data_IF_684634785745
#
_entry.id   IF_684634785745
#
_cell.length_a   1.000
_cell.length_b   1.000
_cell.length_c   1.000
_cell.angle_alpha   90.00
_cell.angle_beta   90.00
_cell.angle_gamma   90.00
#
_symmetry.space_group_name_H-M   'P 1'
#
loop_
_entity.id
_entity.type
_entity.pdbx_description
1 polymer ?
#
# COMPACT_ATOMS: atom_id res chain seq x y z
N UNK A 1 40.36 -28.50 7.12
CA UNK A 1 39.90 -26.72 6.74
C UNK A 1 39.39 -26.37 5.48
N UNK A 2 38.27 -25.48 5.40
CA UNK A 2 37.89 -24.79 4.14
C UNK A 2 39.10 -23.74 3.96
N UNK A 3 38.93 -23.72 2.29
CA UNK A 3 39.71 -23.01 1.63
C UNK A 3 39.08 -21.59 1.63
N UNK A 4 38.90 -20.84 2.07
CA UNK A 4 37.90 -19.62 1.84
C UNK A 4 38.14 -19.16 0.50
N UNK A 5 39.13 -19.09 -0.48
CA UNK A 5 39.56 -19.11 -1.66
C UNK A 5 38.59 -19.56 -2.63
N UNK A 6 38.69 -21.07 -2.26
CA UNK A 6 37.92 -21.94 -3.13
C UNK A 6 36.09 -21.81 -3.07
N UNK A 7 36.12 -21.68 -2.09
CA UNK A 7 34.77 -21.20 -1.54
C UNK A 7 33.89 -19.89 -2.08
N UNK A 8 34.72 -19.19 -2.43
CA UNK A 8 34.23 -17.94 -3.18
C UNK A 8 34.63 -17.77 -4.51
N UNK A 9 35.35 -18.45 -4.96
CA UNK A 9 35.67 -19.01 -6.60
C UNK A 9 34.85 -20.33 -6.60
N UNK A 10 34.08 -20.80 -6.36
CA UNK A 10 32.74 -21.74 -6.92
C UNK A 10 32.02 -21.28 -6.67
N UNK A 11 31.42 -20.32 -5.60
CA UNK A 11 30.08 -19.19 -5.83
C UNK A 11 30.12 -18.09 -6.61
N UNK A 12 31.34 -18.36 -6.98
CA UNK A 12 30.94 -16.93 -8.34
C UNK A 12 31.15 -17.54 -9.74
N UNK A 13 31.70 -18.96 -9.75
CA UNK A 13 31.72 -19.88 -10.92
C UNK A 13 30.45 -20.29 -11.14
N UNK A 14 29.73 -20.74 -9.88
CA UNK A 14 28.48 -21.72 -10.24
C UNK A 14 27.42 -20.36 -9.47
N UNK A 15 27.57 -19.01 -10.05
CA UNK A 15 26.55 -18.47 -9.38
C UNK A 15 24.60 -18.61 -10.38
N UNK A 16 25.05 -18.60 -11.29
CA UNK A 16 24.16 -19.01 -11.98
C UNK A 16 23.45 -20.11 -11.83
N UNK A 17 23.95 -21.36 -11.36
CA UNK A 17 23.59 -22.63 -11.16
C UNK A 17 22.81 -22.45 -9.54
N UNK A 18 23.24 -21.58 -8.76
CA UNK A 18 23.14 -21.91 -7.15
C UNK A 18 21.77 -20.95 -7.30
N UNK A 19 21.95 -19.89 -7.99
CA UNK A 19 20.74 -18.54 -7.79
C UNK A 19 19.40 -18.95 -7.74
N UNK A 20 18.77 -19.79 -8.65
CA UNK A 20 17.35 -20.31 -8.70
C UNK A 20 16.87 -21.45 -7.51
N UNK A 21 18.24 -22.23 -6.87
CA UNK A 21 18.23 -22.69 -6.20
C UNK A 21 18.29 -22.53 -4.76
N UNK A 22 18.38 -21.12 -4.50
CA UNK A 22 18.37 -20.37 -3.12
C UNK A 22 16.98 -19.84 -2.51
N UNK A 23 15.83 -20.06 -3.84
CA UNK A 23 14.20 -19.41 -4.25
C UNK A 23 13.61 -20.76 -3.81
N UNK A 24 14.32 -22.12 -3.87
CA UNK A 24 13.59 -23.52 -3.39
C UNK A 24 13.92 -23.60 -1.94
N UNK A 25 15.83 -23.07 -1.60
CA UNK A 25 16.14 -23.62 -0.56
C UNK A 25 15.42 -22.96 0.88
N UNK A 26 14.73 -21.38 0.21
CA UNK A 26 13.90 -20.36 0.75
C UNK A 26 12.77 -21.05 1.16
N UNK A 27 12.43 -22.13 0.68
CA UNK A 27 11.05 -22.91 1.13
C UNK A 27 11.00 -24.16 2.01
N UNK A 28 12.28 -24.84 1.91
CA UNK A 28 12.83 -25.80 2.65
C UNK A 28 14.05 -26.50 1.90
N UNK A 29 14.16 -28.06 2.16
CA UNK A 29 14.94 -28.77 1.58
C UNK A 29 14.98 -29.97 0.29
N UNK A 30 15.96 -29.81 -0.60
CA UNK A 30 15.65 -30.66 -1.81
C UNK A 30 16.58 -32.11 -1.59
N UNK A 31 15.85 -32.97 -1.73
CA UNK A 31 16.33 -34.18 -1.88
C UNK A 31 17.34 -34.43 -2.95
N UNK A 32 18.52 -35.28 -3.15
CA UNK A 32 19.53 -35.48 -4.09
C UNK A 32 19.19 -35.68 -5.55
N UNK A 33 17.53 -36.05 -5.42
CA UNK A 33 17.35 -36.54 -7.01
C UNK A 33 16.64 -35.28 -7.32
N UNK A 34 16.09 -34.90 -6.34
CA UNK A 34 15.02 -32.77 -7.21
C UNK A 34 16.69 -32.11 -7.01
N UNK A 35 18.09 -32.25 -6.82
CA UNK A 35 18.87 -31.29 -6.91
C UNK A 35 19.60 -31.87 -8.58
N UNK A 36 19.55 -33.23 -8.56
CA UNK A 36 19.89 -33.53 -10.16
C UNK A 36 19.19 -33.17 -11.06
N UNK A 37 17.77 -33.33 -10.69
CA UNK A 37 17.06 -32.67 -11.84
C UNK A 37 16.75 -31.56 -12.29
N UNK A 38 16.80 -30.56 -11.20
CA UNK A 38 17.09 -28.96 -11.46
C UNK A 38 18.22 -28.42 -12.17
N UNK A 39 19.29 -28.68 -11.58
CA UNK A 39 20.54 -28.62 -12.15
C UNK A 39 21.00 -29.08 -14.00
N UNK A 40 20.18 -30.77 -13.87
CA UNK A 40 20.43 -31.11 -15.54
C UNK A 40 19.15 -30.10 -16.28
N UNK A 41 18.31 -29.35 -15.79
CA UNK A 41 17.30 -28.54 -16.17
C UNK A 41 18.12 -27.34 -16.97
N UNK A 42 19.12 -27.11 -16.02
CA UNK A 42 19.46 -25.82 -16.42
C UNK A 42 20.77 -26.10 -16.98
N UNK A 43 21.77 -27.33 -17.06
CA UNK A 43 22.67 -27.37 -18.15
C UNK A 43 22.51 -28.72 -18.81
N UNK A 44 21.83 -27.89 -19.91
CA UNK A 44 20.76 -29.15 -21.01
C UNK A 44 21.86 -30.18 -21.53
N UNK A 45 23.76 -29.53 -21.48
CA UNK A 45 24.41 -30.25 -22.39
C UNK A 45 25.36 -31.21 -21.35
N UNK A 46 25.14 -31.18 -19.85
CA UNK A 46 26.15 -31.76 -18.70
C UNK A 46 25.18 -33.45 -18.69
N UNK A 47 26.58 -34.18 -18.43
CA UNK A 47 26.38 -35.52 -18.67
C UNK A 47 25.70 -35.88 -17.01
N UNK A 48 25.03 -36.97 -16.47
CA UNK A 48 25.40 -37.62 -14.61
C UNK A 48 25.93 -36.89 -14.20
N UNK A 49 27.25 -37.82 -14.74
CA UNK A 49 28.45 -37.56 -14.16
C UNK A 49 29.19 -36.36 -13.64
N UNK A 50 29.30 -35.29 -14.45
CA UNK A 50 29.17 -33.62 -14.33
C UNK A 50 28.54 -33.21 -12.96
N UNK A 51 27.28 -33.60 -13.07
CA UNK A 51 26.41 -32.67 -12.06
C UNK A 51 27.06 -33.63 -10.48
N UNK A 52 26.99 -34.90 -10.74
CA UNK A 52 27.38 -35.74 -9.81
C UNK A 52 28.82 -35.08 -9.21
N UNK A 53 29.74 -34.90 -10.14
CA UNK A 53 31.05 -34.40 -9.54
C UNK A 53 30.66 -33.09 -9.04
N UNK A 54 29.84 -32.29 -9.32
CA UNK A 54 29.89 -30.97 -9.42
C UNK A 54 28.60 -30.90 -7.69
N UNK A 55 28.23 -31.53 -7.66
CA UNK A 55 27.53 -31.55 -6.05
C UNK A 55 28.48 -31.97 -4.96
N UNK A 56 29.10 -33.21 -5.61
CA UNK A 56 30.46 -33.53 -4.57
C UNK A 56 31.18 -32.06 -4.04
N UNK A 57 31.72 -31.51 -5.06
CA UNK A 57 32.16 -30.21 -5.08
C UNK A 57 31.46 -29.26 -4.23
N UNK A 58 30.58 -29.07 -4.24
CA UNK A 58 29.21 -28.68 -3.14
C UNK A 58 29.63 -28.81 -2.16
N UNK A 59 29.46 -30.21 -1.62
CA UNK A 59 29.29 -30.81 -0.55
C UNK A 59 31.05 -30.79 0.30
N UNK A 60 31.46 -31.05 -0.09
CA UNK A 60 33.09 -31.00 -0.13
C UNK A 60 33.48 -29.52 0.80
N UNK A 61 32.95 -28.30 -0.07
CA UNK A 61 33.64 -26.78 0.04
C UNK A 61 32.28 -26.59 1.21
N UNK A 62 31.86 -27.31 1.84
CA UNK A 62 29.98 -27.18 2.89
C UNK A 62 29.70 -25.92 2.20
N UNK A 63 28.69 -26.03 0.97
CA UNK A 63 28.13 -24.90 0.36
C UNK A 63 26.89 -25.51 0.40
N UNK A 64 26.40 -26.85 0.44
CA UNK A 64 25.71 -28.00 0.59
C UNK A 64 25.92 -28.60 1.99
N UNK A 65 25.07 -28.78 3.33
CA UNK A 65 25.53 -29.14 3.85
C UNK A 65 23.82 -30.75 3.99
N UNK A 66 24.10 -31.92 4.04
CA UNK A 66 23.29 -32.75 4.89
C UNK A 66 22.32 -32.54 5.99
N UNK A 67 21.39 -32.48 6.04
CA UNK A 67 20.15 -32.32 6.53
C UNK A 67 19.99 -33.19 7.84
N UNK A 68 19.84 -32.92 8.85
CA UNK A 68 20.04 -33.41 10.59
C UNK A 68 18.71 -35.02 9.78
N UNK A 69 19.45 -36.16 10.20
CA UNK A 69 18.72 -37.80 10.35
C UNK A 69 18.20 -37.86 8.73
N UNK A 70 18.77 -37.04 7.82
CA UNK A 70 18.06 -36.97 6.31
C UNK A 70 19.48 -37.03 5.67
N UNK A 71 20.14 -38.08 5.18
CA UNK A 71 21.29 -37.74 4.41
C UNK A 71 21.32 -37.41 3.06
N UNK A 72 20.25 -38.15 2.40
CA UNK A 72 19.65 -37.73 0.86
C UNK A 72 19.01 -36.66 1.01
N UNK A 73 18.79 -35.92 1.69
CA UNK A 73 18.18 -34.70 1.63
C UNK A 73 19.74 -33.19 2.31
N UNK A 74 19.74 -32.17 1.47
CA UNK A 74 20.19 -30.72 1.55
C UNK A 74 19.45 -29.85 1.64
N UNK A 75 20.14 -29.05 2.69
CA UNK A 75 20.36 -27.31 2.83
C UNK A 75 21.92 -26.60 2.32
N UNK A 76 21.38 -25.24 2.45
CA UNK A 76 22.50 -24.28 2.20
C UNK A 76 23.42 -24.54 3.57
N UNK A 77 24.44 -24.26 3.40
CA UNK A 77 25.29 -23.86 4.86
C UNK A 77 24.86 -22.71 5.15
N UNK A 78 24.27 -22.34 6.37
CA UNK A 78 23.35 -21.24 6.72
C UNK A 78 24.11 -20.20 6.40
N UNK A 79 25.57 -19.65 6.62
CA UNK A 79 26.61 -18.84 6.45
C UNK A 79 26.53 -18.57 5.16
N UNK A 80 26.76 -19.11 4.02
CA UNK A 80 26.46 -19.19 2.62
C UNK A 80 25.18 -18.57 2.18
N UNK A 81 24.06 -19.10 2.62
CA UNK A 81 22.92 -18.86 1.94
C UNK A 81 22.43 -17.06 2.50
N UNK A 82 23.21 -16.75 3.94
CA UNK A 82 22.93 -15.50 4.60
C UNK A 82 23.43 -14.79 3.33
N UNK A 83 24.85 -14.92 3.15
CA UNK A 83 25.36 -13.91 2.21
C UNK A 83 25.12 -14.02 0.82
N UNK A 84 24.28 -15.12 0.33
CA UNK A 84 23.95 -15.17 -1.26
C UNK A 84 22.96 -14.47 -1.06
N UNK A 85 21.88 -14.78 -0.09
CA UNK A 85 20.51 -13.66 0.17
C UNK A 85 20.69 -11.99 0.14
N UNK A 86 21.91 -12.21 1.04
CA UNK A 86 22.84 -10.33 0.70
C UNK A 86 22.52 -10.06 -0.25
N UNK A 87 23.69 -10.60 -1.14
CA UNK A 87 23.78 -10.49 -2.67
C UNK A 87 22.33 -10.98 -3.62
N UNK A 88 21.39 -11.21 -2.97
CA UNK A 88 20.08 -11.32 -4.21
C UNK A 88 19.54 -9.68 -3.75
N UNK A 89 20.10 -9.05 -2.52
CA UNK A 89 18.70 -8.30 -1.71
C UNK A 89 17.41 -9.31 -1.66
N UNK A 90 17.76 -10.21 -1.02
CA UNK A 90 16.44 -10.71 -0.23
C UNK A 90 16.24 -9.99 0.70
N UNK A 91 15.58 -9.17 1.22
CA UNK A 91 15.31 -8.68 2.92
C UNK A 91 14.22 -9.54 3.14
N UNK A 92 14.78 -10.23 4.31
CA UNK A 92 14.06 -11.14 5.18
C UNK A 92 13.54 -10.45 6.46
N UNK A 93 12.58 -9.95 6.75
CA UNK A 93 12.31 -9.37 8.08
C UNK A 93 12.36 -10.06 9.03
N UNK A 94 13.75 -9.29 10.13
CA UNK A 94 13.98 -10.39 11.35
C UNK A 94 12.38 -10.31 12.50
N UNK A 95 13.13 -11.14 13.25
CA UNK A 95 11.89 -10.66 14.21
C UNK A 95 12.57 -9.84 15.17
N UNK A 96 11.39 -9.02 15.45
CA UNK A 96 11.47 -7.82 16.94
C UNK A 96 12.36 -8.22 17.74
N UNK A 97 12.56 -9.13 18.54
CA UNK A 97 13.00 -9.97 19.27
C UNK A 97 14.72 -10.04 19.65
N UNK A 98 15.09 -10.30 18.32
CA UNK A 98 16.69 -10.13 17.66
C UNK A 98 17.10 -8.48 18.04
N UNK A 99 16.53 -7.29 17.95
CA UNK A 99 16.47 -6.37 18.18
C UNK A 99 16.79 -6.20 19.69
N UNK A 100 15.70 -6.56 20.62
CA UNK A 100 15.50 -6.20 21.91
C UNK A 100 17.00 -7.09 22.55
N UNK A 101 17.54 -8.32 22.10
CA UNK A 101 18.45 -8.92 22.38
C UNK A 101 19.78 -8.43 22.38
N UNK A 102 19.85 -7.58 21.22
CA UNK A 102 20.66 -6.74 20.80
C UNK A 102 21.19 -5.68 21.87
N UNK A 103 19.86 -4.90 21.89
CA UNK A 103 19.58 -3.93 23.12
C UNK A 103 20.38 -4.37 24.59
N UNK A 104 19.31 -5.11 24.83
CA UNK A 104 20.21 -6.29 26.96
C UNK A 104 21.19 -5.97 26.48
N UNK A 105 21.95 -6.72 25.41
CA UNK A 105 23.27 -6.93 25.58
C UNK A 105 24.25 -5.49 25.27
N UNK A 106 23.77 -4.72 24.77
CA UNK A 106 24.51 -2.92 24.86
C UNK A 106 24.32 -2.85 26.19
N UNK A 107 23.23 -2.79 27.27
CA UNK A 107 22.95 -2.85 28.37
C UNK A 107 24.22 -3.26 29.34
N UNK A 108 24.19 -4.69 28.93
CA UNK A 108 25.37 -5.75 29.70
C UNK A 108 27.01 -5.01 29.49
N UNK A 109 27.20 -4.63 28.34
CA UNK A 109 28.05 -4.73 27.99
C UNK A 109 28.57 -2.77 28.74
N UNK A 110 27.81 -1.95 28.96
CA UNK A 110 27.71 -0.57 29.29
C UNK A 110 27.69 -0.65 31.01
N UNK A 111 27.70 -1.83 31.76
CA UNK A 111 27.86 -2.75 32.89
C UNK A 111 29.88 -2.90 32.48
N UNK A 112 30.10 -3.86 32.01
CA UNK A 112 31.15 -4.10 32.18
C UNK A 112 32.45 -2.97 31.62
N UNK A 113 31.81 -1.66 30.71
CA UNK A 113 32.80 -1.01 30.51
C UNK A 113 32.79 -0.20 31.80
N UNK A 114 31.61 0.12 32.72
CA UNK A 114 32.08 0.73 33.93
C UNK A 114 32.84 0.38 34.86
N UNK A 115 33.03 -0.92 35.39
CA UNK A 115 33.44 -1.94 35.89
C UNK A 115 34.89 -2.08 35.61
N UNK A 116 35.35 -2.42 34.20
CA UNK A 116 36.83 -1.93 33.90
C UNK A 116 36.87 -0.66 34.11
N UNK A 117 36.69 0.45 33.79
CA UNK A 117 36.94 1.82 33.95
C UNK A 117 36.79 2.26 35.36
N UNK A 118 36.20 1.62 36.81
CA UNK A 118 36.84 1.69 37.72
C UNK A 118 37.85 1.18 38.28
N UNK A 119 38.06 -0.23 37.85
CA UNK A 119 39.08 -1.12 38.02
C UNK A 119 40.40 -0.57 37.42
N UNK A 120 40.53 0.42 36.70
CA UNK A 120 41.37 1.28 35.93
C UNK A 120 42.56 0.10 35.12
N UNK A 121 41.57 -0.91 34.02
CA UNK A 121 41.85 -2.08 33.51
C UNK A 121 41.78 -1.33 32.01
N UNK A 122 42.75 -0.49 31.34
CA UNK A 122 42.89 -0.34 30.09
C UNK A 122 42.70 -1.30 29.06
N UNK A 123 42.82 -2.35 29.48
CA UNK A 123 43.31 -3.49 27.94
C UNK A 123 41.86 -4.24 28.07
N UNK A 124 41.14 -4.10 29.33
CA UNK A 124 39.92 -5.02 29.27
C UNK A 124 38.75 -4.07 28.81
N UNK A 125 38.70 -2.49 29.45
CA UNK A 125 38.07 -1.16 28.34
C UNK A 125 38.17 -1.37 27.28
N UNK A 126 39.32 -1.24 26.53
CA UNK A 126 39.53 -1.76 25.12
C UNK A 126 38.84 -2.61 24.22
N UNK A 127 38.76 -3.53 25.09
CA UNK A 127 37.87 -4.87 24.75
C UNK A 127 36.29 -4.49 24.78
N UNK A 128 35.63 -4.58 25.85
CA UNK A 128 34.31 -4.29 25.94
C UNK A 128 34.02 -3.18 25.16
N UNK A 129 34.88 -1.59 24.61
CA UNK A 129 34.18 -0.64 24.08
C UNK A 129 34.51 -1.16 22.47
N UNK A 130 35.46 -2.43 21.77
CA UNK A 130 35.22 -3.16 20.56
C UNK A 130 34.07 -3.68 20.80
N UNK A 131 33.68 -4.47 21.62
CA UNK A 131 32.52 -5.29 21.54
C UNK A 131 31.02 -4.67 21.42
N UNK A 132 31.15 -3.48 22.54
CA UNK A 132 30.09 -2.42 22.02
C UNK A 132 30.12 -1.86 20.73
N UNK A 133 31.12 -1.36 20.07
CA UNK A 133 30.81 -0.77 18.88
C UNK A 133 30.37 -2.03 17.55
N UNK A 134 30.78 -3.27 17.36
CA UNK A 134 30.64 -4.56 17.03
C UNK A 134 29.12 -4.75 17.14
N UNK A 135 27.94 -4.60 18.15
CA UNK A 135 27.07 -4.77 18.45
C UNK A 135 26.13 -3.95 18.20
N UNK A 136 26.69 -2.66 18.49
CA UNK A 136 25.77 -1.19 17.76
C UNK A 136 25.60 -1.43 16.27
N UNK A 137 26.88 -1.63 15.31
CA UNK A 137 27.09 -2.09 13.97
C UNK A 137 26.31 -3.33 13.51
N UNK A 138 26.01 -4.51 14.11
CA UNK A 138 25.02 -5.54 14.03
C UNK A 138 23.30 -4.81 14.30
N UNK A 139 23.30 -3.99 15.18
CA UNK A 139 21.30 -3.64 15.21
C UNK A 139 21.80 -2.61 13.81
N UNK A 140 22.42 -1.52 13.53
CA UNK A 140 22.68 -0.66 12.24
C UNK A 140 21.95 -1.28 10.85
N UNK A 141 22.98 -2.80 10.78
CA UNK A 141 22.73 -3.55 9.84
C UNK A 141 21.03 -4.76 9.98
N UNK A 142 20.96 -4.82 11.22
CA UNK A 142 19.53 -5.09 11.11
C UNK A 142 18.46 -4.74 10.69
N UNK A 143 18.57 -3.48 11.41
CA UNK A 143 17.49 -1.87 11.29
C UNK A 143 17.25 -1.97 9.71
N UNK A 144 18.97 -1.47 8.76
CA UNK A 144 18.87 -2.09 7.30
C UNK A 144 17.54 -2.89 6.32
N UNK A 145 18.34 -4.06 6.89
CA UNK A 145 17.93 -5.21 6.18
C UNK A 145 16.34 -5.09 6.68
N UNK A 146 16.17 -5.16 7.90
CA UNK A 146 14.60 -4.71 8.24
C UNK A 146 13.60 -4.03 7.63
N UNK A 147 14.30 -2.66 7.16
CA UNK A 147 13.71 -2.16 6.36
C UNK A 147 13.51 -2.04 4.96
N UNK A 148 14.47 -2.05 4.48
CA UNK A 148 14.17 -2.90 3.00
C UNK A 148 13.07 -3.80 2.46
N UNK A 149 13.14 -5.09 3.67
CA UNK A 149 12.26 -5.98 3.74
C UNK A 149 10.85 -5.65 4.29
N UNK A 150 10.53 -4.84 4.87
CA UNK A 150 9.21 -3.66 4.60
C UNK A 150 8.69 -2.72 3.37
N UNK A 151 10.14 -2.29 2.79
CA UNK A 151 9.77 -1.99 1.24
C UNK A 151 9.53 -3.08 0.77
N UNK A 152 9.91 -4.42 0.55
CA UNK A 152 9.65 -5.32 -0.27
C UNK A 152 8.21 -5.71 0.09
N UNK A 153 7.31 -5.71 1.17
CA UNK A 153 6.11 -5.92 1.59
C UNK A 153 5.08 -5.41 0.98
N UNK A 154 5.63 -4.19 1.42
CA UNK A 154 4.92 -2.82 0.64
C UNK A 154 4.38 -3.01 -0.72
N UNK A 155 5.64 -3.44 -1.45
CA UNK A 155 5.34 -3.32 -3.31
C UNK A 155 4.84 -4.56 -3.33
N UNK A 156 5.15 -5.56 -3.38
CA UNK A 156 4.11 -7.05 -2.87
C UNK A 156 2.54 -6.60 -3.04
N UNK A 157 2.51 -5.87 -1.51
CA UNK A 157 1.26 -5.37 -1.28
C UNK A 157 0.32 -4.68 -2.95
N UNK A 158 1.30 -3.48 -3.14
CA UNK A 158 0.38 -2.91 -4.60
C UNK A 158 0.96 -3.37 -6.03
N UNK A 159 1.53 -4.23 -5.91
CA UNK A 159 1.69 -4.97 -7.45
C UNK A 159 0.36 -5.21 -7.72
N UNK A 160 -0.53 -5.20 -9.07
CA UNK A 160 -1.37 -5.96 -9.78
C UNK A 160 -0.94 -7.28 -10.11
N UNK A 161 0.42 -7.84 -9.12
CA UNK A 161 0.45 -8.98 -9.77
C UNK A 161 -0.84 -10.44 -9.85
N UNK A 162 -1.23 -11.22 -10.94
CA UNK A 162 -2.49 -11.48 -10.94
C UNK A 162 -2.07 -12.95 -10.25
N UNK A 163 -0.78 -13.92 -9.91
CA UNK A 163 -0.39 -14.71 -9.17
C UNK A 163 -0.76 -14.95 -7.75
N UNK A 164 -0.68 -13.50 -7.21
CA UNK A 164 -1.41 -13.29 -5.70
C UNK A 164 -2.38 -12.62 -5.33
N UNK A 165 -3.32 -13.55 -4.86
CA UNK A 165 -4.65 -13.41 -4.48
C UNK A 165 -4.60 -11.85 -3.22
N UNK A 166 -5.46 -10.65 -4.09
CA UNK A 166 -5.40 -9.63 -3.13
C UNK A 166 -5.55 -10.13 -1.42
N UNK A 167 -6.25 -10.82 -1.29
CA UNK A 167 -6.62 -11.15 0.32
C UNK A 167 -5.22 -11.76 0.66
N UNK A 168 -4.87 -12.60 0.18
CA UNK A 168 -3.40 -13.32 0.50
C UNK A 168 -1.99 -11.98 0.64
N UNK A 169 -2.32 -10.98 -0.02
CA UNK A 169 -1.53 -9.85 -0.14
C UNK A 169 -1.82 -8.88 1.06
N UNK A 170 -2.91 -8.52 1.38
CA UNK A 170 -2.78 -7.82 2.35
C UNK A 170 -2.37 -9.19 3.89
N UNK A 171 -2.74 -10.01 4.20
CA UNK A 171 -2.63 -10.77 5.23
C UNK A 171 -1.20 -10.55 5.60
N UNK A 172 -0.24 -10.80 4.05
CA UNK A 172 1.36 -10.40 4.75
C UNK A 172 1.43 -9.04 5.54
N UNK A 173 0.31 -8.34 4.98
CA UNK A 173 1.18 -6.21 5.63
C UNK A 173 0.57 -6.74 6.62
N UNK A 174 -0.46 -7.45 6.93
CA UNK A 174 -1.49 -6.95 8.26
C UNK A 174 -0.52 -8.21 9.47
N UNK A 175 0.18 -8.78 8.86
CA UNK A 175 1.15 -10.03 9.86
C UNK A 175 2.47 -9.77 9.98
N UNK A 176 2.88 -8.71 8.94
CA UNK A 176 4.07 -7.67 9.06
C UNK A 176 3.93 -6.52 10.05
N UNK A 177 3.10 -5.93 10.13
CA UNK A 177 2.64 -5.16 11.52
C UNK A 177 2.46 -5.11 12.65
N UNK A 178 1.71 -6.43 12.94
CA UNK A 178 1.40 -7.24 14.43
C UNK A 178 2.24 -7.93 14.81
N UNK A 179 3.45 -8.24 14.28
CA UNK A 179 4.67 -9.03 14.45
C UNK A 179 6.10 -7.97 14.17
N UNK A 180 6.21 -7.27 13.89
CA UNK A 180 6.87 -6.08 13.79
C UNK A 180 6.87 -4.60 14.15
N UNK A 181 6.57 -4.15 13.13
CA UNK A 181 5.87 -2.75 13.48
C UNK A 181 5.32 -2.24 14.47
N UNK A 182 4.31 -3.01 15.24
CA UNK A 182 3.99 -3.08 16.28
C UNK A 182 4.83 -3.08 17.39
N UNK A 183 5.32 -4.35 17.64
CA UNK A 183 6.43 -4.24 18.82
C UNK A 183 7.57 -3.44 18.38
N UNK A 184 8.25 -2.85 17.56
CA UNK A 184 9.01 -1.82 17.33
C UNK A 184 8.73 -0.69 17.93
N UNK A 185 7.21 0.19 17.45
CA UNK A 185 6.71 1.44 18.50
C UNK A 185 7.20 1.12 19.65
N UNK A 186 6.46 -0.25 20.21
CA UNK A 186 6.81 -0.45 21.72
C UNK A 186 8.36 -0.11 22.01
N UNK A 187 9.07 -0.82 21.64
CA UNK A 187 10.55 -0.74 21.63
C UNK A 187 11.12 0.55 22.01
N UNK A 188 10.73 1.77 20.33
CA UNK A 188 11.27 2.96 20.04
C UNK A 188 10.58 4.13 21.31
N UNK A 189 9.66 3.85 21.68
CA UNK A 189 8.96 4.89 22.52
C UNK A 189 9.40 5.14 23.78
N UNK A 190 9.87 6.48 24.22
CA UNK A 190 10.40 7.03 24.89
C UNK A 190 10.76 6.67 25.87
N UNK A 191 10.04 5.75 26.82
CA UNK A 191 10.38 4.80 28.33
C UNK A 191 10.95 3.13 27.60
N UNK A 192 10.87 3.11 26.23
CA UNK A 192 11.12 2.04 25.71
C UNK A 192 12.63 1.63 25.44
N UNK A 193 12.84 -0.11 25.58
CA UNK A 193 14.01 -0.62 26.25
C UNK A 193 15.08 0.21 24.90
N UNK A 194 14.28 0.41 23.79
CA UNK A 194 15.71 1.29 23.09
C UNK A 194 15.86 2.52 23.67
N UNK A 195 15.35 3.32 23.82
CA UNK A 195 15.91 4.62 24.98
C UNK A 195 16.82 4.51 26.00
N UNK A 196 15.54 3.41 26.75
CA UNK A 196 16.35 2.80 27.99
C UNK A 196 18.08 2.45 27.89
N UNK A 197 18.43 1.38 26.81
CA UNK A 197 19.91 0.96 26.35
C UNK A 197 20.50 2.24 25.62
N UNK A 198 19.93 2.98 25.03
CA UNK A 198 21.26 4.03 24.34
C UNK A 198 21.60 4.74 25.65
N UNK A 199 20.32 5.50 26.03
CA UNK A 199 21.05 6.28 27.61
C UNK A 199 21.68 6.07 28.21
N UNK A 200 21.80 4.35 29.23
CA UNK A 200 22.47 4.12 29.66
C UNK A 200 24.04 3.91 29.07
N UNK A 201 24.05 3.31 27.66
CA UNK A 201 25.83 3.34 27.32
C UNK A 201 26.02 4.69 27.31
N UNK A 202 25.27 5.36 26.89
CA UNK A 202 25.45 7.27 26.36
C UNK A 202 26.56 7.57 28.04
N UNK A 203 25.29 7.45 28.98
CA UNK A 203 25.83 8.15 30.20
C UNK A 203 27.33 7.26 30.47
N UNK A 204 27.53 6.46 30.68
CA UNK A 204 29.12 5.69 30.72
C UNK A 204 29.54 6.12 30.05
N UNK A 205 29.75 6.47 28.60
CA UNK A 205 30.58 7.27 27.64
C UNK A 205 31.05 8.21 27.97
N UNK A 206 30.22 9.48 28.67
CA UNK A 206 30.17 10.70 28.83
C UNK A 206 30.84 10.58 30.06
N UNK A 207 30.21 10.12 30.98
CA UNK A 207 31.15 10.25 32.62
C UNK A 207 32.45 9.56 32.37
N UNK A 208 33.01 8.37 31.58
CA UNK A 208 34.23 7.99 30.93
C UNK A 208 35.19 9.52 30.19
N UNK A 209 34.60 9.93 29.80
CA UNK A 209 34.96 10.98 28.88
C UNK A 209 35.66 12.26 30.02
N UNK A 210 34.66 12.45 30.45
CA UNK A 210 34.54 13.53 31.45
C UNK A 210 35.93 13.20 32.53
N UNK A 211 36.03 11.80 33.21
CA UNK A 211 36.75 11.21 34.09
C UNK A 211 38.61 11.02 33.78
N UNK A 212 38.46 11.20 32.20
CA UNK A 212 39.51 10.78 31.51
C UNK A 212 40.47 12.10 31.22
N UNK A 213 39.55 13.40 30.99
CA UNK A 213 40.29 14.50 30.75
C UNK A 213 40.58 14.84 32.46
N UNK A 214 39.99 14.78 32.89
CA UNK A 214 40.49 14.59 34.98
C UNK A 214 41.48 13.82 35.30
N UNK A 215 41.47 12.58 34.72
CA UNK A 215 42.80 11.67 35.68
C UNK A 215 43.65 11.23 34.38
N UNK A 216 43.83 11.26 33.14
CA UNK A 216 44.51 11.38 32.18
C UNK A 216 43.57 9.59 31.88
N UNK A 217 44.55 9.43 30.49
CA UNK A 217 43.72 8.41 29.57
C UNK A 217 44.12 6.89 29.90
N UNK A 218 42.76 6.04 29.64
CA UNK A 218 43.36 5.28 29.88
C UNK A 218 42.68 4.44 28.58
N UNK A 219 42.48 4.58 27.74
CA UNK A 219 41.90 4.36 26.32
C UNK A 219 41.48 5.58 25.33
N UNK A 220 41.78 5.12 24.30
CA UNK A 220 42.03 6.19 22.62
C UNK A 220 40.21 7.03 23.20
N UNK A 221 40.48 8.50 23.31
CA UNK A 221 39.20 9.28 23.19
C UNK A 221 38.62 9.36 21.71
N UNK A 222 39.24 9.01 20.83
CA UNK A 222 38.76 8.95 19.67
C UNK A 222 37.84 7.15 19.51
N UNK A 223 38.53 6.88 19.67
CA UNK A 223 37.57 5.30 20.18
C UNK A 223 36.17 5.54 21.05
N UNK A 224 36.25 6.21 21.79
CA UNK A 224 34.95 6.72 22.38
C UNK A 224 34.02 7.34 21.73
N UNK A 225 34.75 9.15 21.52
CA UNK A 225 33.61 9.48 20.72
C UNK A 225 33.23 8.86 19.37
N UNK A 226 33.64 8.16 18.76
CA UNK A 226 33.19 7.18 17.70
C UNK A 226 32.37 6.42 17.71
N UNK A 227 32.24 5.63 19.15
CA UNK A 227 31.16 4.66 20.09
C UNK A 227 30.06 5.69 20.17
N UNK A 228 30.41 6.74 21.06
CA UNK A 228 29.44 7.70 21.34
C UNK A 228 28.29 8.14 19.81
N UNK A 229 28.70 8.27 19.05
CA UNK A 229 28.57 9.21 17.96
C UNK A 229 27.67 8.06 16.84
N UNK A 230 28.53 6.82 17.33
CA UNK A 230 27.68 5.51 16.41
C UNK A 230 25.89 5.15 16.97
N UNK A 231 26.27 5.24 18.39
CA UNK A 231 25.32 4.73 19.32
C UNK A 231 24.15 6.09 19.33
N UNK A 232 24.08 7.24 18.62
CA UNK A 232 23.14 8.54 18.45
C UNK A 232 22.66 8.25 17.28
N UNK A 233 23.42 7.85 16.02
CA UNK A 233 23.23 7.64 15.03
C UNK A 233 22.65 6.14 14.79
N UNK A 234 22.70 5.18 15.82
CA UNK A 234 21.80 4.15 15.85
C UNK A 234 20.19 4.43 16.49
N UNK A 235 20.56 5.28 16.92
CA UNK A 235 18.85 5.99 17.62
C UNK A 235 18.00 6.67 16.60
N UNK A 236 19.18 7.21 15.85
CA UNK A 236 18.17 8.10 14.61
C UNK A 236 18.10 7.24 13.61
N UNK A 237 18.74 6.06 13.35
CA UNK A 237 18.03 5.01 11.95
C UNK A 237 16.98 4.60 12.73
N UNK A 238 17.06 3.75 14.21
CA UNK A 238 16.06 3.30 14.27
C UNK A 238 14.73 3.87 14.43
N UNK A 239 14.79 5.21 14.96
CA UNK A 239 13.14 6.08 14.60
C UNK A 239 13.11 6.22 12.98
N UNK A 240 13.87 6.66 12.19
CA UNK A 240 13.79 6.90 11.05
C UNK A 240 13.36 5.82 10.26
N UNK A 241 13.94 4.52 10.48
CA UNK A 241 13.07 3.12 9.63
C UNK A 241 11.80 3.02 10.34
N UNK A 242 11.46 3.13 11.73
CA UNK A 242 10.16 3.02 12.27
C UNK A 242 9.25 3.86 11.80
N UNK A 243 9.65 5.15 11.27
CA UNK A 243 9.00 6.57 10.45
C UNK A 243 8.59 5.88 9.06
N UNK A 244 9.44 5.57 8.36
CA UNK A 244 9.50 5.06 6.84
C UNK A 244 8.30 3.53 6.98
N UNK A 245 8.47 2.53 7.75
CA UNK A 245 7.62 1.32 8.10
C UNK A 245 6.30 1.95 8.12
N UNK A 246 6.09 2.39 8.79
CA UNK A 246 4.78 3.43 9.21
C UNK A 246 3.97 4.05 8.38
N UNK A 247 4.78 5.00 7.77
CA UNK A 247 4.25 5.23 6.40
C UNK A 247 4.43 4.76 5.00
N UNK A 248 4.94 3.65 4.87
CA UNK A 248 4.35 2.65 3.93
C UNK A 248 3.35 1.62 4.64
N UNK A 249 3.31 1.08 5.70
CA UNK A 249 2.21 -0.15 5.55
C UNK A 249 1.02 0.72 6.55
N UNK A 250 1.04 1.42 7.04
CA UNK A 250 -0.07 2.06 7.85
C UNK A 250 -1.47 2.17 6.56
N UNK A 251 -0.94 2.65 5.53
CA UNK A 251 -2.27 2.80 4.78
C UNK A 251 -3.04 1.71 4.15
N UNK A 252 -2.24 0.81 3.78
CA UNK A 252 -2.23 -0.45 3.22
C UNK A 252 -3.03 -1.65 4.48
N UNK A 253 -2.82 -1.10 5.84
CA UNK A 253 -3.68 -1.84 6.81
C UNK A 253 -4.73 -1.18 6.78
N UNK A 254 -4.83 0.04 6.70
CA UNK A 254 -6.61 0.55 6.54
C UNK A 254 -7.12 0.47 5.62
N UNK A 255 -6.46 0.11 4.52
CA UNK A 255 -7.26 -0.09 3.40
C UNK A 255 -7.65 -1.72 3.44
N UNK A 256 -6.68 -2.49 3.73
CA UNK A 256 -7.07 -3.99 4.20
C UNK A 256 -8.96 -4.15 5.44
N UNK A 257 -8.51 -3.21 6.11
CA UNK A 257 -9.49 -3.10 7.29
C UNK A 257 -10.66 -2.37 6.63
N UNK A 258 -10.58 -1.77 5.82
CA UNK A 258 -11.99 -0.94 4.72
C UNK A 258 -12.43 -2.32 4.44
N UNK A 259 -11.84 -3.08 3.32
CA UNK A 259 -12.11 -4.18 2.57
C UNK A 259 -12.70 -4.99 3.11
N UNK A 260 -12.34 -5.52 4.32
CA UNK A 260 -12.32 -6.74 4.91
C UNK A 260 -13.89 -6.30 6.15
N UNK A 261 -14.66 -4.80 6.36
CA UNK A 261 -15.53 -3.58 7.07
C UNK A 261 -16.66 -4.37 5.58
N UNK A 262 -16.20 -3.38 4.09
CA UNK A 262 -17.15 -3.63 3.75
C UNK A 262 -17.62 -5.30 3.32
N UNK A 263 -16.82 -5.97 2.88
CA UNK A 263 -16.66 -7.45 2.40
C UNK A 263 -17.45 -7.99 4.05
N UNK A 264 -17.75 -7.84 5.37
CA UNK A 264 -18.73 -8.46 6.23
C UNK A 264 -20.00 -7.37 6.31
N UNK A 265 -19.74 -6.53 6.24
CA UNK A 265 -21.10 -5.22 6.25
C UNK A 265 -22.07 -5.89 4.70
N UNK A 266 -21.40 -6.38 3.55
CA UNK A 266 -22.36 -7.21 2.67
C UNK A 266 -22.72 -7.90 3.00
N UNK A 267 -22.08 -9.05 3.71
CA UNK A 267 -22.31 -10.43 3.34
C UNK A 267 -23.76 -10.23 4.72
N UNK A 268 -23.60 -9.28 5.93
CA UNK A 268 -24.28 -9.62 7.02
C UNK A 268 -25.84 -8.64 6.20
N UNK A 269 -25.45 -8.07 5.28
CA UNK A 269 -26.88 -7.34 4.52
C UNK A 269 -27.40 -8.64 3.63
N UNK A 270 -26.72 -9.16 2.96
CA UNK A 270 -27.30 -10.03 2.07
C UNK A 270 -27.91 -11.33 3.30
N UNK A 271 -27.24 -11.12 4.44
CA UNK A 271 -28.22 -12.66 5.26
C UNK A 271 -29.24 -12.06 5.67
N UNK A 272 -29.37 -10.50 5.74
CA UNK A 272 -30.37 -10.08 6.39
C UNK A 272 -31.54 -10.07 5.22
N UNK A 273 -31.22 -9.56 3.84
CA UNK A 273 -31.76 -9.49 2.82
C UNK A 273 -32.78 -11.04 2.59
N UNK A 274 -31.75 -11.96 2.65
CA UNK A 274 -32.53 -13.59 2.24
C UNK A 274 -33.40 -13.48 3.73
N UNK A 275 -32.88 -13.19 4.83
CA UNK A 275 -33.85 -13.82 6.00
C UNK A 275 -35.31 -12.69 5.60
N UNK A 276 -35.67 -11.65 5.70
CA UNK A 276 -36.42 -10.83 5.87
C UNK A 276 -36.56 -9.82 4.53
N UNK A 277 -36.26 -9.67 3.35
CA UNK A 277 -36.42 -9.15 2.23
C UNK A 277 -35.51 -7.75 2.16
N UNK A 278 -35.50 -7.14 1.20
CA UNK A 278 -34.82 -6.10 0.89
C UNK A 278 -35.02 -4.59 2.04
N UNK A 279 -36.56 -4.67 2.08
CA UNK A 279 -36.99 -3.66 3.22
C UNK A 279 -36.39 -3.80 4.81
N UNK A 280 -35.89 -4.86 4.92
CA UNK A 280 -34.94 -5.38 6.42
C UNK A 280 -33.41 -4.60 5.91
N UNK A 281 -32.88 -3.99 5.36
CA UNK A 281 -32.02 -3.70 5.09
C UNK A 281 -31.78 -2.16 5.44
N UNK A 282 -31.37 -1.54 6.41
CA UNK A 282 -31.49 -0.06 7.16
C UNK A 282 -31.01 0.84 5.71
N UNK A 283 -32.19 1.86 5.40
CA UNK A 283 -31.63 2.11 4.02
C UNK A 283 -29.94 3.42 4.76
N UNK A 284 -30.62 4.04 5.99
CA UNK A 284 -28.97 4.31 6.31
C UNK A 284 -27.67 3.29 5.90
N UNK A 285 -27.79 2.19 5.53
CA UNK A 285 -26.71 1.45 5.26
C UNK A 285 -26.16 1.87 3.72
N UNK A 286 -26.85 2.45 3.10
CA UNK A 286 -26.90 2.42 2.25
C UNK A 286 -25.28 3.45 1.82
N UNK A 287 -24.33 3.58 1.20
CA UNK A 287 -23.08 4.54 1.34
C UNK A 287 -24.35 5.54 0.07
N UNK A 288 -25.08 6.53 0.54
CA UNK A 288 -25.10 7.31 -0.55
C UNK A 288 -24.52 8.59 -0.96
N UNK A 289 -23.75 8.08 -2.13
CA UNK A 289 -23.09 8.40 -2.93
C UNK A 289 -21.86 9.89 -2.27
N UNK A 290 -21.68 9.49 -1.01
CA UNK A 290 -20.60 10.10 -0.20
C UNK A 290 -19.33 9.68 -0.71
N UNK A 291 -18.56 10.66 -1.29
CA UNK A 291 -17.18 10.04 -1.80
C UNK A 291 -16.72 10.27 -0.10
N UNK A 292 -16.02 9.01 -0.09
CA UNK A 292 -15.56 9.07 1.33
C UNK A 292 -14.00 9.94 1.47
N UNK A 293 -14.17 11.41 2.11
CA UNK A 293 -13.13 12.00 2.10
C UNK A 293 -12.14 11.68 3.30
N UNK A 294 -11.07 10.86 2.53
CA UNK A 294 -10.07 10.53 3.01
C UNK A 294 -9.77 11.55 4.44
N UNK A 295 -9.87 11.28 5.76
CA UNK A 295 -9.66 11.75 6.94
C UNK A 295 -8.00 11.70 6.95
N UNK A 296 -7.11 10.71 6.23
CA UNK A 296 -5.46 11.06 5.59
C UNK A 296 -5.06 12.15 5.56
N UNK A 297 -4.88 13.29 5.84
CA UNK A 297 -3.86 14.20 5.92
C UNK A 297 -2.52 13.44 5.99
N UNK A 298 -2.03 12.56 4.46
CA UNK A 298 -0.56 11.82 4.62
C UNK A 298 0.56 11.97 5.20
N UNK A 299 1.92 12.27 4.40
CA UNK A 299 2.96 12.10 4.81
C UNK A 299 3.42 13.71 5.55
N UNK A 300 4.21 13.57 6.39
CA UNK A 300 4.26 14.79 7.47
C UNK A 300 4.28 16.09 6.31
N UNK A 301 4.89 16.52 5.36
CA UNK A 301 4.74 17.31 4.56
C UNK A 301 3.35 17.66 4.07
N UNK A 302 2.22 16.85 4.09
CA UNK A 302 1.04 16.95 3.92
C UNK A 302 0.35 17.62 4.68
N UNK A 303 0.66 16.93 5.65
CA UNK A 303 0.13 17.88 7.53
C UNK A 303 0.27 19.15 7.76
N UNK A 304 1.68 19.15 7.09
CA UNK A 304 2.27 20.57 7.58
C UNK A 304 2.14 21.80 6.35
N UNK A 305 1.80 21.06 5.23
CA UNK A 305 1.16 22.06 3.63
C UNK A 305 -0.65 22.19 4.27
N UNK A 306 -1.30 21.45 4.80
CA UNK A 306 -2.30 21.37 5.29
C UNK A 306 -2.87 22.59 6.43
N UNK A 307 -1.84 22.33 7.30
CA UNK A 307 -1.43 22.88 8.90
C UNK A 307 -1.32 24.74 8.29
N UNK A 308 -0.18 24.74 7.49
CA UNK A 308 -0.01 25.96 6.55
C UNK A 308 -0.64 27.09 6.03
N UNK A 309 -1.81 25.47 5.13
CA UNK A 309 -3.01 26.14 4.61
C UNK A 309 -3.83 26.53 5.46
N UNK A 310 -4.36 25.88 6.29
CA UNK A 310 -5.28 26.26 7.55
C UNK A 310 -4.70 27.61 8.15
N UNK A 311 -3.81 27.88 8.73
CA UNK A 311 -2.67 29.52 8.95
C UNK A 311 -3.72 30.75 8.19
N UNK A 312 -3.59 30.00 7.11
CA UNK A 312 -4.42 31.34 6.06
C UNK A 312 -5.55 31.14 5.93
N UNK A 313 -6.28 30.43 6.08
CA UNK A 313 -7.58 29.85 5.30
C UNK A 313 -8.54 31.30 5.99
N UNK A 314 -9.05 32.14 4.72
CA UNK A 314 -9.86 33.37 4.70
C UNK A 314 -11.35 32.20 4.71
N UNK A 315 -12.60 32.36 5.49
CA UNK A 315 -13.58 31.45 5.23
C UNK A 315 -13.98 32.54 3.96
N UNK A 316 -14.25 31.74 2.84
CA UNK A 316 -15.13 31.83 1.67
C UNK A 316 -16.77 32.39 2.62
N UNK A 317 -17.13 33.48 2.35
CA UNK A 317 -18.56 33.40 3.24
C UNK A 317 -19.35 32.47 1.94
N UNK A 318 -20.34 31.41 3.12
CA UNK A 318 -21.30 30.53 2.53
C UNK A 318 -22.56 31.73 1.94
N UNK A 319 -22.42 32.10 0.74
CA UNK A 319 -23.49 32.78 0.11
C UNK A 319 -24.50 31.66 0.50
N UNK A 320 -25.36 31.77 1.85
CA UNK A 320 -26.92 30.97 1.72
C UNK A 320 -27.80 31.14 0.67
N UNK A 321 -28.62 31.02 -0.23
CA UNK A 321 -29.60 31.24 -0.81
C UNK A 321 -30.50 32.38 0.01
N UNK A 322 -30.37 33.65 0.23
CA UNK A 322 -31.54 34.51 1.21
C UNK A 322 -32.25 34.67 0.30
N UNK A 323 -33.69 34.24 0.42
CA UNK A 323 -34.70 34.64 -0.37
C UNK A 323 -34.95 36.15 -0.66
N UNK A 324 -34.22 37.02 -2.22
CA UNK A 324 -34.31 37.61 -2.54
C UNK A 324 -35.64 38.56 -3.04
N UNK A 325 -36.48 39.30 -2.39
CA UNK A 325 -37.31 39.78 -3.43
C UNK A 325 -37.03 39.97 -4.59
N UNK A 326 -37.43 39.57 -5.64
CA UNK A 326 -37.18 40.23 -6.83
C UNK A 326 -37.31 41.66 -7.04
N UNK A 327 -36.14 42.33 -7.58
CA UNK A 327 -35.70 43.17 -8.32
C UNK A 327 -36.30 43.11 -9.89
N UNK A 328 -37.70 44.39 -9.95
CA UNK A 328 -37.94 44.67 -11.42
C UNK A 328 -36.98 44.93 -12.34
N UNK A 329 -37.21 44.73 -13.31
CA UNK A 329 -36.08 45.32 -14.70
C UNK A 329 -34.97 45.12 -14.15
N UNK A 330 -34.52 44.16 -15.94
CA UNK A 330 -32.98 44.33 -16.49
C UNK A 330 -32.40 42.68 -16.50
N UNK A 331 -32.75 41.99 -17.56
CA UNK A 331 -32.71 40.48 -17.90
C UNK A 331 -32.75 39.37 -16.90
N UNK A 332 -33.77 39.25 -16.30
CA UNK A 332 -33.95 37.86 -15.70
C UNK A 332 -33.31 36.86 -16.33
N UNK A 333 -32.20 36.34 -15.21
CA UNK A 333 -32.15 34.20 -16.40
C UNK A 333 -33.16 33.99 -16.19
N UNK A 334 -34.17 33.58 -17.46
CA UNK A 334 -34.79 32.68 -17.88
C UNK A 334 -35.08 31.39 -16.69
N UNK A 335 -36.36 31.85 -15.93
CA UNK A 335 -36.22 30.81 -14.62
C UNK A 335 -36.77 29.27 -15.83
N UNK A 336 -35.93 28.61 -15.36
CA UNK A 336 -35.77 26.84 -15.94
C UNK A 336 -37.23 26.47 -16.28
N UNK A 337 -37.95 26.26 -17.37
CA UNK A 337 -39.09 26.03 -17.54
C UNK A 337 -39.49 24.61 -17.07
N UNK A 338 -40.87 24.71 -16.45
CA UNK A 338 -41.21 23.50 -15.71
C UNK A 338 -41.93 22.74 -17.06
N UNK A 339 -42.09 21.14 -16.33
CA UNK A 339 -42.59 20.25 -17.25
C UNK A 339 -43.61 20.51 -17.59
N UNK A 340 -44.63 20.83 -16.58
CA UNK A 340 -45.95 21.28 -17.38
C UNK A 340 -45.75 22.16 -18.17
N UNK A 341 -45.49 23.45 -18.09
CA UNK A 341 -45.41 24.48 -19.40
C UNK A 341 -45.09 23.79 -20.21
N UNK A 342 -43.75 23.20 -20.50
CA UNK A 342 -43.25 22.30 -21.84
C UNK A 342 -44.37 21.27 -22.42
N UNK A 343 -45.10 20.47 -21.48
CA UNK A 343 -46.43 19.62 -22.01
C UNK A 343 -47.12 20.14 -22.94
N UNK A 344 -47.64 21.50 -22.12
CA UNK A 344 -48.85 22.33 -22.33
C UNK A 344 -48.38 23.29 -23.44
N UNK A 345 -47.58 23.44 -23.59
CA UNK A 345 -47.02 24.09 -25.23
C UNK A 345 -46.86 23.18 -26.13
N UNK A 346 -46.61 22.14 -26.05
CA UNK A 346 -46.72 20.89 -26.66
C UNK A 346 -47.80 20.56 -27.46
N UNK A 347 -48.74 20.64 -26.45
CA UNK A 347 -50.12 19.91 -26.84
C UNK A 347 -50.39 21.58 -27.57
N UNK A 348 -50.00 22.64 -27.49
CA UNK A 348 -50.97 24.03 -28.56
C UNK A 348 -50.04 23.74 -29.76
N UNK A 349 -48.99 23.14 -29.75
CA UNK A 349 -48.43 23.42 -31.03
C UNK A 349 -48.39 21.63 -32.06
N UNK A 350 -49.80 21.15 -31.56
CA UNK A 350 -49.61 19.84 -32.06
C UNK A 350 -50.56 20.26 -33.57
N UNK A 351 -50.64 19.57 -34.80
CA UNK A 351 -50.07 18.70 -34.58
C UNK A 351 -48.41 19.00 -35.35
N UNK A 352 -47.37 18.53 -34.73
CA UNK A 352 -46.38 18.89 -34.89
C UNK A 352 -45.52 17.73 -35.42
N UNK A 353 -44.72 18.20 -37.06
CA UNK A 353 -43.90 17.12 -37.91
C UNK A 353 -42.97 16.58 -37.13
N UNK A 354 -42.31 17.14 -36.16
CA UNK A 354 -41.11 16.86 -35.58
C UNK A 354 -40.42 17.23 -34.56
N UNK A 355 -40.36 16.41 -33.52
CA UNK A 355 -40.28 17.19 -31.96
C UNK A 355 -38.57 18.16 -32.34
N UNK A 356 -38.11 17.52 -32.55
CA UNK A 356 -36.41 17.74 -32.33
C UNK A 356 -36.14 19.03 -32.67
N UNK A 357 -37.16 19.63 -33.87
CA UNK A 357 -36.76 20.40 -34.97
C UNK A 357 -38.00 21.70 -33.69
N UNK A 358 -38.89 21.41 -33.15
CA UNK A 358 -39.92 22.10 -32.48
C UNK A 358 -38.75 22.61 -30.96
N UNK A 359 -37.88 21.52 -30.46
CA UNK A 359 -36.92 21.57 -29.46
C UNK A 359 -35.96 23.18 -29.68
N UNK A 360 -35.37 23.03 -30.86
CA UNK A 360 -34.41 23.66 -31.39
C UNK A 360 -35.05 25.43 -31.85
N UNK A 361 -36.59 25.05 -32.26
CA UNK A 361 -37.31 26.52 -32.34
C UNK A 361 -37.97 26.88 -31.30
N UNK A 362 -38.02 25.91 -30.09
CA UNK A 362 -38.26 26.85 -29.45
C UNK A 362 -37.42 27.16 -27.92
N UNK A 363 -36.28 26.95 -27.92
CA UNK A 363 -35.12 26.71 -27.14
C UNK A 363 -33.60 27.05 -28.32
N UNK A 364 -33.25 27.82 -28.61
CA UNK A 364 -32.06 28.15 -29.89
C UNK A 364 -30.93 28.02 -29.16
N UNK A 365 -30.91 28.36 -27.77
CA UNK A 365 -29.79 28.90 -27.04
C UNK A 365 -29.39 28.00 -25.74
N UNK A 366 -30.29 26.81 -26.33
CA UNK A 366 -30.62 25.36 -24.93
C UNK A 366 -29.46 24.54 -25.28
N UNK A 367 -28.99 24.56 -24.15
CA UNK A 367 -27.69 23.30 -24.02
C UNK A 367 -27.83 22.23 -24.65
N UNK A 368 -26.81 21.74 -25.22
CA UNK A 368 -27.41 19.68 -25.55
C UNK A 368 -27.74 18.94 -24.66
N UNK A 369 -27.54 18.70 -23.70
CA UNK A 369 -27.56 17.57 -22.48
C UNK A 369 -29.29 18.52 -22.12
N UNK A 370 -29.95 19.19 -21.84
CA UNK A 370 -31.30 19.97 -21.81
C UNK A 370 -31.92 19.83 -22.67
N UNK A 371 -31.81 19.91 -24.29
CA UNK A 371 -32.63 19.79 -25.09
C UNK A 371 -32.54 18.32 -25.28
N UNK A 372 -32.03 17.11 -25.33
CA UNK A 372 -32.00 16.14 -24.91
C UNK A 372 -32.68 15.03 -23.83
N UNK A 373 -32.71 16.02 -22.47
CA UNK A 373 -33.54 16.03 -21.50
C UNK A 373 -34.75 16.12 -22.09
N UNK A 374 -35.55 17.07 -22.88
CA UNK A 374 -36.79 17.19 -22.94
C UNK A 374 -37.23 16.19 -24.12
N UNK A 375 -36.45 16.14 -25.47
CA UNK A 375 -36.59 15.31 -25.88
C UNK A 375 -37.15 13.65 -25.62
N UNK A 376 -36.48 13.20 -24.34
CA UNK A 376 -36.44 11.89 -23.82
C UNK A 376 -38.05 11.76 -22.81
N UNK A 377 -38.41 13.21 -22.28
CA UNK A 377 -39.40 13.45 -21.61
C UNK A 377 -40.42 13.58 -22.35
N UNK A 378 -40.44 14.08 -23.37
CA UNK A 378 -41.59 14.69 -24.51
C UNK A 378 -42.04 13.35 -24.94
N UNK A 379 -41.03 12.49 -25.85
CA UNK A 379 -41.57 11.64 -26.17
C UNK A 379 -41.94 10.29 -25.65
N UNK A 380 -41.79 10.36 -24.32
CA UNK A 380 -42.56 9.49 -23.29
C UNK A 380 -43.91 9.96 -22.80
N UNK A 381 -44.16 11.42 -23.25
CA UNK A 381 -45.81 11.75 -22.11
C UNK A 381 -46.32 10.83 -23.32
N UNK A 382 -47.65 10.53 -22.37
CA UNK A 382 -48.41 9.68 -22.63
C UNK A 382 -49.69 10.04 -23.28
N UNK A 383 -50.02 11.57 -23.05
CA UNK A 383 -50.89 12.72 -24.10
C UNK A 383 -50.84 12.74 -25.64
N UNK A 384 -49.35 12.23 -25.77
CA UNK A 384 -49.01 11.92 -27.24
C UNK A 384 -49.21 10.76 -27.88
N UNK A 385 -49.72 11.10 -29.26
CA UNK A 385 -49.34 9.77 -30.24
C UNK A 385 -48.34 10.17 -30.94
N UNK A 386 -47.63 9.71 -31.34
CA UNK A 386 -46.40 9.38 -31.52
C UNK A 386 -45.76 8.49 -32.72
N UNK A 387 -45.28 9.46 -33.98
CA UNK A 387 -44.92 8.51 -34.85
C UNK A 387 -43.48 8.74 -35.13
N UNK A 388 -42.68 7.45 -35.71
CA UNK A 388 -41.34 7.52 -35.36
C UNK A 388 -40.58 8.01 -36.64
N UNK A 389 -39.80 8.86 -36.95
CA UNK A 389 -39.41 9.32 -37.92
C UNK A 389 -38.07 8.56 -38.26
N UNK A 390 -37.50 8.88 -39.39
CA UNK A 390 -36.70 8.58 -40.18
C UNK A 390 -34.97 9.28 -39.53
N UNK A 391 -34.20 8.59 -39.71
CA UNK A 391 -32.89 9.06 -38.83
C UNK A 391 -32.30 10.26 -39.85
N UNK A 392 -32.38 11.68 -38.47
CA UNK A 392 -31.82 12.97 -39.59
C UNK A 392 -30.29 13.27 -37.88
N UNK A 393 -29.75 14.57 -39.18
CA UNK A 393 -28.88 15.48 -38.66
C UNK A 393 -29.66 16.74 -37.88
N UNK A 394 -29.22 16.77 -36.42
CA UNK A 394 -29.78 17.47 -35.81
C UNK A 394 -28.69 18.65 -35.46
N UNK A 395 -29.05 20.07 -35.78
CA UNK A 395 -27.25 20.61 -35.29
C UNK A 395 -28.09 21.84 -33.87
N UNK A 396 -27.33 20.97 -32.70
CA UNK A 396 -27.64 22.16 -32.02
C UNK A 396 -26.36 23.11 -31.50
N UNK A 397 -26.60 24.37 -30.30
CA UNK A 397 -25.50 25.12 -30.51
C UNK A 397 -24.38 24.82 -30.20
N UNK A 398 -24.28 23.17 -29.26
CA UNK A 398 -22.39 22.61 -29.05
C UNK A 398 -22.47 21.70 -29.83
N UNK A 399 -23.36 20.84 -30.25
CA UNK A 399 -22.95 19.34 -30.92
C UNK A 399 -23.85 19.21 -32.36
N UNK A 400 -23.97 18.40 -33.11
CA UNK A 400 -24.32 17.77 -34.32
C UNK A 400 -24.84 16.77 -33.66
N UNK A 401 -26.21 16.25 -33.49
CA UNK A 401 -26.78 14.71 -33.12
C UNK A 401 -27.66 14.49 -33.97
N UNK A 402 -27.00 13.16 -34.67
CA UNK A 402 -27.92 11.62 -35.06
C UNK A 402 -28.86 11.27 -34.17
N UNK A 403 -30.16 11.15 -34.31
CA UNK A 403 -31.10 10.32 -33.93
C UNK A 403 -32.98 10.42 -34.44
N UNK A 404 -33.61 9.74 -34.14
CA UNK A 404 -34.61 9.39 -34.96
C UNK A 404 -35.88 10.26 -33.76
N UNK A 405 -36.55 11.27 -34.16
CA UNK A 405 -37.24 12.25 -33.93
C UNK A 405 -38.69 11.54 -33.98
N UNK A 406 -39.57 12.42 -33.36
CA UNK A 406 -41.21 12.21 -33.54
C UNK A 406 -41.67 12.89 -34.02
N UNK A 407 -43.01 12.95 -35.13
CA UNK A 407 -44.03 13.43 -35.33
C UNK A 407 -45.20 13.06 -33.89
N UNK A 408 -45.34 14.40 -33.66
CA UNK A 408 -46.65 13.91 -32.58
C UNK A 408 -47.95 14.90 -32.56
N UNK A 409 -49.07 13.80 -32.79
CA UNK A 409 -50.25 14.26 -32.80
C UNK A 409 -51.01 14.11 -31.51
N UNK A 410 -51.79 15.18 -31.76
CA UNK A 410 -52.92 14.59 -29.85
C UNK A 410 -53.36 13.68 -29.75
N UNK A 411 -53.82 12.51 -28.83
CA UNK A 411 -54.53 11.44 -28.46
C UNK A 411 -55.86 11.81 -28.64
N UNK A 412 -56.32 11.15 -29.30
CA UNK A 412 -57.97 11.55 -29.25
C UNK A 412 -58.46 10.67 -27.98
N UNK A 413 -59.32 11.02 -27.62
CA UNK A 413 -60.09 10.10 -26.11
C UNK A 413 -59.97 8.75 -25.54
N UNK A 414 -59.60 7.93 -27.06
CA UNK A 414 -59.56 6.69 -26.60
C UNK A 414 -58.51 5.92 -26.93
N UNK A 415 -57.38 6.25 -26.47
CA UNK A 415 -56.35 5.94 -26.22
C UNK A 415 -55.33 5.78 -24.88
N UNK A 416 -56.34 5.65 -23.55
CA UNK A 416 -56.23 5.07 -22.73
C UNK A 416 -55.92 3.31 -22.22
N UNK A 417 -56.76 2.30 -23.46
CA UNK A 417 -56.15 1.29 -22.87
C UNK A 417 -55.33 0.59 -24.21
N UNK A 418 -54.54 0.76 -24.95
CA UNK A 418 -53.53 0.29 -25.70
C UNK A 418 -51.57 0.64 -25.56
N UNK A 419 -51.04 0.39 -24.45
CA UNK A 419 -49.83 -0.15 -24.86
C UNK A 419 -49.30 -0.66 -23.83
N UNK A 420 -49.87 -2.13 -23.54
CA UNK A 420 -49.28 -3.03 -22.90
C UNK A 420 -48.45 -3.68 -23.95
N UNK A 421 -46.59 -3.58 -23.47
CA UNK A 421 -45.61 -4.77 -24.12
C UNK A 421 -45.61 -4.11 -25.22
N UNK A 422 -44.41 -3.28 -25.71
CA UNK A 422 -42.98 -3.39 -26.96
C UNK A 422 -42.02 -4.00 -25.91
N UNK A 423 -41.53 -5.45 -25.96
CA UNK A 423 -40.49 -5.75 -25.00
C UNK A 423 -39.44 -5.13 -26.12
N UNK A 424 -38.17 -5.13 -25.19
CA UNK A 424 -37.01 -4.17 -26.29
C UNK A 424 -36.54 -5.89 -26.89
N UNK A 425 -35.91 -6.05 -27.80
CA UNK A 425 -35.46 -6.91 -28.56
C UNK A 425 -33.54 -6.05 -29.36
N UNK A 426 -32.94 -6.33 -28.55
CA UNK A 426 -31.45 -6.30 -29.45
C UNK A 426 -30.47 -5.07 -29.03
#
# INVERSE_FOLDING_TARGET
MIEPKRVLRALAEHWALLEPLCEHFDQGTLSLNELRTQLAAQQLDSTPQDITSLLDVWIRLDILVPVAKSPNRFELNAQIHDFLAYLRREHRLGLCLEIEAYLRHLERLAGYIQDAFEVRDGNDLARQLRLLDMRVRDVLKKLDNDEQALVAVAERAKTSDRQIPLRQRYAEVLATWDEYVEPMIELVNADGAFEQGVRKVETVLLKMLSEQQRLGHLVDDDMLLRTHARILEMQTSAQLTLRHARELLLPLREEARRHNAVTRGAALALAAIRRKGIDAVPQAALPLFTRPQSTFLGSASQVEAYVYALARFEPKPARFPKAHKSPKSGDAPRAPRTVREMVDRCEESLPMPDLMTWLLEQEPDGATDELLYWFSRLSREKRFKRERLERREYHTHEHQVSLRSFALLSAGPDAAENSASIPNAS
#
